data_IF_891803084041
#
_entry.id   IF_891803084041
#
_cell.length_a   1.000
_cell.length_b   1.000
_cell.length_c   1.000
_cell.angle_alpha   90.00
_cell.angle_beta   90.00
_cell.angle_gamma   90.00
#
_symmetry.space_group_name_H-M   'P 1'
#
loop_
_entity.id
_entity.type
_entity.pdbx_description
1 polymer ?
#
# COMPACT_ATOMS: atom_id res chain seq x y z
N UNK A 1 3.30 0.92 23.58
CA UNK A 1 3.85 1.89 22.94
C UNK A 1 4.02 1.09 21.35
N UNK A 2 3.54 1.61 20.52
CA UNK A 2 3.53 0.38 19.30
C UNK A 2 4.87 1.07 18.40
N UNK A 3 5.24 0.11 18.05
CA UNK A 3 6.77 -0.13 17.52
C UNK A 3 7.25 1.16 16.58
N UNK A 4 6.56 1.56 15.72
CA UNK A 4 6.35 2.55 14.41
C UNK A 4 5.71 3.61 14.48
N UNK A 5 5.03 4.04 15.98
CA UNK A 5 4.16 5.57 16.21
C UNK A 5 4.75 6.32 16.13
N UNK A 6 4.07 7.31 15.39
CA UNK A 6 4.43 8.69 14.23
C UNK A 6 5.55 8.15 13.90
N UNK A 7 5.74 7.40 13.33
CA UNK A 7 6.94 7.28 11.73
C UNK A 7 6.06 7.29 10.37
N UNK A 8 6.71 7.31 9.25
CA UNK A 8 6.12 7.19 7.99
C UNK A 8 6.91 6.29 7.02
N UNK A 9 6.35 5.22 6.33
CA UNK A 9 6.81 4.06 5.78
C UNK A 9 6.36 4.65 4.40
N UNK A 10 7.21 3.85 3.54
CA UNK A 10 7.74 3.91 1.89
C UNK A 10 7.13 2.21 1.51
N UNK A 11 6.02 1.90 1.14
CA UNK A 11 5.90 0.66 0.51
C UNK A 11 6.27 0.50 -1.23
N UNK A 12 6.85 -0.31 -1.73
CA UNK A 12 6.79 -0.46 -3.20
C UNK A 12 6.30 -1.55 -3.32
N UNK A 13 5.32 -1.81 -4.54
CA UNK A 13 4.80 -2.97 -5.29
C UNK A 13 3.60 -3.01 -4.39
N UNK A 14 3.05 -2.26 -3.71
CA UNK A 14 1.97 -2.07 -2.63
C UNK A 14 0.47 -2.93 -3.31
N UNK A 15 0.19 -2.36 -4.76
CA UNK A 15 -1.47 -2.18 -5.25
C UNK A 15 -2.15 -3.90 -5.67
N UNK A 16 -0.99 -5.05 -4.95
CA UNK A 16 -1.49 -6.18 -5.26
C UNK A 16 -2.42 -6.67 -3.95
N UNK A 17 -3.73 -7.06 -3.51
CA UNK A 17 -4.51 -7.51 -2.82
C UNK A 17 -3.73 -8.80 -1.99
N UNK A 18 -2.86 -9.78 -2.85
CA UNK A 18 -2.37 -10.74 -1.76
C UNK A 18 -0.77 -10.44 -1.87
N UNK A 19 -0.75 -9.15 -2.17
CA UNK A 19 0.75 -8.68 -2.86
C UNK A 19 1.43 -8.86 -0.80
N UNK A 20 2.93 -9.19 -1.22
CA UNK A 20 3.66 -8.81 -0.03
C UNK A 20 3.90 -7.55 0.25
N UNK A 21 3.92 -6.67 -0.41
CA UNK A 21 3.77 -5.36 -0.10
C UNK A 21 2.65 -4.74 0.59
N UNK A 22 1.15 -4.84 0.16
CA UNK A 22 0.12 -4.82 0.82
C UNK A 22 -0.23 -5.18 1.94
N UNK A 23 0.75 -6.42 2.11
CA UNK A 23 0.54 -7.32 3.77
C UNK A 23 1.47 -6.40 4.46
N UNK A 24 2.81 -6.11 3.94
CA UNK A 24 3.65 -5.04 5.02
C UNK A 24 3.20 -4.06 5.15
N UNK A 25 2.35 -3.16 4.46
CA UNK A 25 2.23 -1.42 4.23
C UNK A 25 0.82 -1.77 5.85
N UNK A 26 -0.27 -2.90 5.89
CA UNK A 26 -1.31 -2.88 6.63
C UNK A 26 -0.58 -3.28 8.02
N UNK A 27 0.43 -3.98 7.73
CA UNK A 27 1.57 -4.17 9.54
C UNK A 27 2.20 -3.17 9.76
N UNK A 28 2.74 -2.52 9.01
CA UNK A 28 3.40 -1.64 9.60
C UNK A 28 2.51 -0.46 10.18
N UNK A 29 1.53 -0.30 9.71
CA UNK A 29 0.14 0.88 9.62
C UNK A 29 -0.34 0.50 10.76
N UNK A 30 -0.70 -0.75 11.65
CA UNK A 30 -0.97 -1.60 12.40
C UNK A 30 0.27 -1.10 13.90
N UNK A 31 1.78 -1.12 13.21
CA UNK A 31 2.18 -0.79 14.52
C UNK A 31 2.56 1.04 14.76
N UNK A 32 1.30 1.66 14.14
CA UNK A 32 1.30 3.13 14.34
C UNK A 32 1.96 3.96 13.35
N UNK A 33 2.84 3.32 11.81
CA UNK A 33 2.60 4.20 11.05
C UNK A 33 2.29 4.55 10.20
N UNK A 34 1.75 5.62 9.17
CA UNK A 34 1.26 6.24 8.13
C UNK A 34 2.17 5.64 7.41
N UNK A 35 1.57 5.84 6.29
CA UNK A 35 2.19 4.91 5.30
C UNK A 35 2.02 5.35 3.39
N UNK A 36 3.38 5.68 3.14
CA UNK A 36 2.66 6.16 1.54
C UNK A 36 3.58 4.71 0.60
N UNK A 37 2.06 4.68 -0.11
CA UNK A 37 2.60 3.24 -0.86
C UNK A 37 2.27 3.36 -2.69
N UNK A 38 3.03 2.38 -3.29
CA UNK A 38 3.79 2.79 -4.36
C UNK A 38 3.44 1.92 -5.34
N UNK A 39 3.01 1.99 -6.35
CA UNK A 39 3.00 0.52 -7.22
C UNK A 39 2.71 1.38 -8.97
N UNK A 40 3.57 0.56 -9.88
CA UNK A 40 3.29 0.74 -11.27
C UNK A 40 2.05 1.23 -11.92
N UNK A 41 1.03 0.25 -11.06
CA UNK A 41 0.09 0.60 -11.62
C UNK A 41 -1.28 1.01 -10.20
N UNK A 42 -2.25 1.51 -10.94
CA UNK A 42 -3.29 2.00 -9.40
C UNK A 42 -3.83 0.67 -9.06
N UNK A 43 -4.83 0.16 -9.94
CA UNK A 43 -5.07 -1.27 -9.44
C UNK A 43 -4.67 -2.11 -11.12
N UNK A 44 -3.63 -2.87 -10.43
CA UNK A 44 -3.04 -4.08 -11.46
C UNK A 44 -4.25 -5.09 -12.02
N UNK A 45 -4.00 -5.82 -12.61
CA UNK A 45 -5.17 -7.39 -13.03
C UNK A 45 -4.91 -7.97 -11.25
N UNK A 46 -5.91 -8.69 -11.06
CA UNK A 46 -5.54 -9.88 -9.97
C UNK A 46 -4.93 -10.96 -10.60
N UNK A 47 -3.97 -11.49 -9.89
CA UNK A 47 -3.48 -12.77 -10.64
C UNK A 47 -4.58 -13.81 -10.02
N UNK A 48 -5.69 -14.11 -9.83
CA UNK A 48 -6.81 -15.13 -9.10
C UNK A 48 -7.90 -14.40 -9.20
N UNK A 49 -8.92 -15.36 -10.61
CA UNK A 49 -10.02 -14.65 -10.40
C UNK A 49 -10.95 -14.20 -9.53
N UNK A 50 -10.71 -14.76 -7.98
CA UNK A 50 -11.65 -14.49 -7.12
C UNK A 50 -10.87 -12.71 -6.87
N UNK A 51 -10.12 -12.03 -7.51
CA UNK A 51 -9.56 -10.72 -6.89
C UNK A 51 -9.58 -9.58 -8.40
N UNK A 52 -10.70 -10.01 -9.08
CA UNK A 52 -10.99 -9.37 -10.21
C UNK A 52 -11.96 -8.35 -9.84
N UNK A 53 -11.47 -7.13 -10.35
CA UNK A 53 -12.03 -5.74 -9.15
C UNK A 53 -11.71 -5.14 -8.18
N UNK A 54 -10.23 -5.77 -7.38
CA UNK A 54 -9.88 -5.12 -6.74
C UNK A 54 -9.54 -3.64 -7.00
N UNK A 55 -9.27 -2.93 -5.90
CA UNK A 55 -9.84 -1.59 -5.88
C UNK A 55 -7.77 -1.07 -5.81
N UNK A 56 -6.98 -1.88 -6.30
CA UNK A 56 -5.89 -1.32 -5.59
C UNK A 56 -5.17 -0.61 -4.68
N UNK A 57 -5.10 0.86 -4.91
CA UNK A 57 -4.02 1.42 -4.25
C UNK A 57 -5.57 2.27 -3.47
N UNK A 58 -6.36 2.26 -3.86
CA UNK A 58 -7.39 2.97 -3.12
C UNK A 58 -7.80 2.52 -2.51
N UNK A 59 -8.40 0.98 -2.52
CA UNK A 59 -8.51 0.37 -1.58
C UNK A 59 -7.79 0.21 -0.09
N UNK A 60 -6.35 -0.38 -0.60
CA UNK A 60 -5.58 -0.20 0.49
C UNK A 60 -4.79 0.81 1.34
N UNK A 61 -5.73 2.43 0.31
CA UNK A 61 -5.86 3.88 1.18
C UNK A 61 -6.29 3.55 2.25
N UNK A 62 -7.92 3.19 1.82
CA UNK A 62 -9.48 3.09 2.67
C UNK A 62 -8.89 1.91 4.07
N UNK A 63 -8.15 0.61 3.63
CA UNK A 63 -7.75 -0.38 4.59
C UNK A 63 -6.64 0.28 5.35
N UNK A 64 -5.74 1.04 5.42
CA UNK A 64 -5.33 1.53 6.31
C UNK A 64 -5.76 2.68 6.81
N UNK A 65 -6.57 3.46 6.61
CA UNK A 65 -7.23 4.89 7.14
C UNK A 65 -8.53 3.63 8.28
N UNK A 66 -8.74 2.61 8.29
CA UNK A 66 -9.54 1.62 8.66
C UNK A 66 -8.90 1.64 9.67
N UNK A 67 -7.30 1.74 9.73
CA UNK A 67 -6.65 1.22 11.29
C UNK A 67 -6.01 2.60 11.98
N UNK A 68 -6.97 3.72 11.27
CA UNK A 68 -6.68 4.98 12.52
C UNK A 68 -5.68 5.72 11.87
N UNK A 69 -4.41 5.35 10.84
CA UNK A 69 -3.49 5.94 10.38
C UNK A 69 -3.76 6.66 8.91
N UNK A 70 -3.09 7.79 8.46
CA UNK A 70 -3.16 8.52 7.08
C UNK A 70 -1.86 7.38 6.33
N UNK A 71 -2.49 6.81 4.81
CA UNK A 71 -2.10 6.52 3.28
C UNK A 71 -2.19 7.63 2.18
N UNK A 72 -1.00 7.63 1.89
CA UNK A 72 -0.73 8.39 0.53
C UNK A 72 -0.40 7.66 -0.52
N UNK A 73 -1.33 7.08 -1.63
CA UNK A 73 -1.09 6.76 -2.99
C UNK A 73 -0.76 7.18 -3.56
N UNK A 74 0.36 6.61 -4.49
CA UNK A 74 1.43 6.84 -5.12
C UNK A 74 1.39 6.32 -6.54
N UNK A 75 1.40 6.78 -7.87
CA UNK A 75 1.07 5.88 -9.58
C UNK A 75 2.69 5.94 -9.52
N UNK A 76 3.46 5.37 -9.82
CA UNK A 76 4.97 5.35 -10.15
C UNK A 76 5.79 4.22 -10.51
N UNK A 77 5.89 4.12 -11.77
CA UNK A 77 7.24 3.26 -12.40
C UNK A 77 8.52 3.36 -11.66
N UNK A 78 8.79 2.49 -10.36
CA UNK A 78 10.18 2.94 -9.72
C UNK A 78 11.44 2.22 -10.78
N UNK A 79 11.24 1.72 -11.76
CA UNK A 79 12.36 1.23 -12.66
C UNK A 79 12.69 2.47 -13.74
N UNK A 80 11.80 3.44 -13.31
CA UNK A 80 11.82 5.36 -14.09
C UNK A 80 12.50 6.55 -13.11
N UNK A 81 14.45 6.51 -13.18
CA UNK A 81 14.54 7.30 -12.74
C UNK A 81 15.17 8.39 -13.47
N UNK A 82 14.33 9.24 -13.43
CA UNK A 82 14.90 10.36 -14.15
C UNK A 82 15.22 11.12 -13.11
N UNK A 83 17.01 11.29 -13.14
CA UNK A 83 17.44 12.61 -12.49
C UNK A 83 16.95 14.13 -12.51
#
# INVERSE_FOLDING_TARGET
MNRLEGKVALVTRAASKRGIGHAIALKLAAEGANVVIVDKYAAPRGLFPIDEGWGGLDAEVAEIGSLGREALAIVADISNGRK
#
